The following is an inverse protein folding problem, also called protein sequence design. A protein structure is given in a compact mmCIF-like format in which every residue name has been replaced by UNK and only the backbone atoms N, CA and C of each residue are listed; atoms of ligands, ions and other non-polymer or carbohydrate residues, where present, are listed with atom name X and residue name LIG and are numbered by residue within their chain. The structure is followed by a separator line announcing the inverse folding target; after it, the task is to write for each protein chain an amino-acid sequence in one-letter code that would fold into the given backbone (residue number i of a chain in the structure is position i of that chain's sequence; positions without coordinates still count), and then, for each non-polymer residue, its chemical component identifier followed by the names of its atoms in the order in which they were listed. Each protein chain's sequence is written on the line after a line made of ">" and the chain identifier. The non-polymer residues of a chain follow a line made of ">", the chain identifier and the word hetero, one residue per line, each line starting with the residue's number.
data_IF_169544300354
#
_entry.id   IF_169544300354
#
_cell.length_a   1.000
_cell.length_b   1.000
_cell.length_c   1.000
_cell.angle_alpha   90.00
_cell.angle_beta   90.00
_cell.angle_gamma   90.00
#
_symmetry.space_group_name_H-M   'P 1'
#
loop_
_entity.id
_entity.type
_entity.pdbx_description
1 polymer ?
#
# COMPACT_ATOMS: atom_id res chain seq x y z
N UNK A 1 0.28 5.98 24.59
CA UNK A 1 0.62 4.99 22.83
C UNK A 1 -0.69 4.67 22.53
N UNK A 2 -0.66 4.81 21.30
CA UNK A 2 -1.39 4.24 20.31
C UNK A 2 -1.88 2.90 20.11
N UNK A 3 -2.95 1.86 20.40
CA UNK A 3 -3.01 0.66 19.88
C UNK A 3 -3.86 1.09 18.43
N UNK A 4 -2.82 -0.25 17.54
CA UNK A 4 -3.22 -0.83 16.50
C UNK A 4 -2.98 -1.96 16.54
N UNK A 5 -3.37 -2.46 14.92
CA UNK A 5 -3.48 -3.65 14.36
C UNK A 5 -1.36 -3.96 13.97
N UNK A 6 -0.94 -4.68 13.58
CA UNK A 6 -0.03 -4.24 12.80
C UNK A 6 -0.16 -3.99 11.30
N UNK A 7 -1.38 -4.73 10.83
CA UNK A 7 -1.69 -4.30 9.49
C UNK A 7 -1.84 -3.02 9.47
N UNK A 8 -2.47 -2.48 10.39
CA UNK A 8 -2.92 -0.88 10.39
C UNK A 8 -1.38 -0.07 10.50
N UNK A 9 -0.52 -0.46 10.89
CA UNK A 9 1.06 -0.23 11.34
C UNK A 9 1.52 -0.14 9.90
N UNK A 10 1.59 -0.86 9.48
CA UNK A 10 2.18 -0.89 8.30
C UNK A 10 1.52 -0.35 7.02
N UNK A 11 0.61 -0.25 7.13
CA UNK A 11 -0.16 0.76 6.01
C UNK A 11 -0.14 1.92 6.26
N UNK A 12 -0.21 2.79 7.24
CA UNK A 12 0.49 4.19 8.13
C UNK A 12 2.06 4.63 7.42
N UNK A 13 2.34 3.31 8.15
CA UNK A 13 3.92 3.47 7.18
C UNK A 13 4.49 3.59 6.06
N UNK A 14 3.69 2.99 5.18
CA UNK A 14 3.42 3.24 3.51
C UNK A 14 3.04 3.96 3.26
N UNK A 15 1.47 4.90 3.73
CA UNK A 15 1.41 5.73 3.51
C UNK A 15 1.85 6.86 3.58
N UNK A 16 2.29 7.16 4.90
CA UNK A 16 2.88 8.45 5.36
C UNK A 16 4.27 8.80 4.33
N UNK A 17 5.25 7.75 4.33
CA UNK A 17 6.68 7.71 3.41
C UNK A 17 6.03 8.15 1.85
N UNK A 18 4.80 7.45 1.22
CA UNK A 18 3.85 7.62 0.11
C UNK A 18 3.85 9.34 -0.27
N UNK A 19 3.47 9.63 0.88
CA UNK A 19 3.06 11.18 0.83
C UNK A 19 4.64 12.13 0.98
N UNK A 20 5.32 11.51 1.68
CA UNK A 20 6.42 12.36 2.06
C UNK A 20 7.06 12.04 0.94
N UNK A 21 7.51 11.26 -0.32
CA UNK A 21 8.39 11.08 -1.17
C UNK A 21 7.84 10.30 -2.71
N UNK A 22 7.69 11.90 -3.33
CA UNK A 22 6.68 11.17 -4.67
C UNK A 22 7.59 9.57 -5.81
N UNK A 23 8.75 9.45 -5.24
CA UNK A 23 9.42 8.50 -5.85
C UNK A 23 9.10 7.01 -4.91
N UNK A 24 8.93 7.10 -3.92
CA UNK A 24 8.17 5.99 -3.69
C UNK A 24 7.14 5.04 -4.66
N UNK A 25 7.40 4.06 -5.11
CA UNK A 25 5.84 3.19 -5.42
C UNK A 25 5.96 1.37 -4.85
N UNK A 26 4.64 0.66 -5.07
CA UNK A 26 4.96 -0.41 -4.67
C UNK A 26 4.30 -1.22 -5.47
N UNK A 27 4.83 -2.74 -5.51
CA UNK A 27 4.82 -3.12 -6.82
C UNK A 27 4.63 -4.76 -5.81
N UNK A 28 3.56 -5.69 -6.06
CA UNK A 28 3.57 -6.74 -6.06
C UNK A 28 2.20 -7.77 -6.48
N UNK A 29 1.73 -8.94 -6.01
CA UNK A 29 0.68 -9.42 -6.56
C UNK A 29 -0.48 -9.04 -5.76
N UNK A 30 -1.70 -9.10 -6.26
CA UNK A 30 -2.95 -8.41 -5.43
C UNK A 30 -2.99 -7.39 -4.49
N UNK A 31 -1.83 -6.52 -4.80
CA UNK A 31 -1.94 -5.43 -3.94
C UNK A 31 -2.30 -4.27 -4.06
N UNK A 32 -2.84 -4.02 -5.56
CA UNK A 32 -3.78 -2.64 -5.79
C UNK A 32 -5.28 -2.75 -5.64
N UNK A 33 -5.65 -3.34 -6.54
CA UNK A 33 -7.39 -3.28 -6.07
C UNK A 33 -7.91 -4.13 -5.61
N UNK A 34 -7.46 -5.08 -5.55
CA UNK A 34 -7.74 -5.84 -3.72
C UNK A 34 -7.17 -5.61 -2.60
N UNK A 35 -6.11 -4.96 -3.13
CA UNK A 35 -5.16 -4.31 -1.58
C UNK A 35 -4.64 -5.42 -0.62
N UNK A 36 -4.30 -6.92 -1.37
CA UNK A 36 -3.37 -7.89 -0.84
C UNK A 36 -3.97 -8.34 -0.10
N UNK A 37 -3.39 -9.59 0.05
CA UNK A 37 -4.32 -11.10 1.03
C UNK A 37 -4.58 -10.25 2.37
N UNK A 38 -3.55 -10.17 3.07
CA UNK A 38 -3.64 -9.32 4.31
C UNK A 38 -4.44 -7.70 4.54
N UNK A 39 -5.06 -7.09 3.40
CA UNK A 39 -5.55 -5.81 3.39
C UNK A 39 -4.37 -4.68 3.51
N UNK A 40 -3.06 -5.02 3.59
CA UNK A 40 -2.50 -3.97 4.19
C UNK A 40 -2.46 -2.59 3.03
N UNK A 41 -2.66 -2.75 2.13
CA UNK A 41 -2.17 -1.49 0.70
C UNK A 41 -3.82 -1.17 0.70
N UNK A 42 -5.09 -2.20 0.89
CA UNK A 42 -6.09 -1.60 0.92
C UNK A 42 -6.32 -0.01 1.00
N UNK A 43 -6.93 0.97 -0.10
CA UNK A 43 -7.00 1.91 -0.12
C UNK A 43 -5.96 3.11 -0.59
N UNK A 44 -4.72 2.37 -0.97
CA UNK A 44 -3.60 3.20 -1.48
C UNK A 44 -3.92 3.32 -2.68
N UNK A 45 -4.17 2.83 -3.80
CA UNK A 45 -4.68 3.00 -5.15
C UNK A 45 -5.64 4.02 -5.56
N UNK A 46 -6.24 4.21 -4.36
CA UNK A 46 -7.32 5.13 -4.58
C UNK A 46 -6.95 6.60 -4.45
N UNK A 47 -6.02 6.59 -3.23
CA UNK A 47 -5.16 8.10 -3.09
C UNK A 47 -4.05 8.29 -3.50
N UNK A 48 -3.26 7.07 -4.13
CA UNK A 48 -2.21 7.00 -5.00
C UNK A 48 -1.76 7.01 -6.51
N UNK A 49 -3.16 6.70 -7.29
CA UNK A 49 -2.96 6.14 -8.56
C UNK A 49 -1.94 5.00 -9.13
N UNK A 50 -2.71 4.27 -10.28
CA UNK A 50 -2.11 3.15 -10.79
C UNK A 50 -0.46 3.41 -10.98
N UNK A 51 0.15 4.73 -11.29
CA UNK A 51 1.50 4.74 -11.21
C UNK A 51 2.29 4.30 -9.76
N UNK A 52 1.56 4.53 -8.91
CA UNK A 52 2.57 3.96 -7.80
C UNK A 52 1.94 3.01 -7.07
N UNK A 53 0.88 2.25 -7.27
CA UNK A 53 0.18 1.01 -6.51
C UNK A 53 0.06 0.24 -7.49
N UNK A 54 0.94 -0.76 -7.73
CA UNK A 54 0.44 -1.53 -8.97
C UNK A 54 0.82 -3.03 -8.59
N UNK A 55 -0.19 -4.08 -9.38
CA UNK A 55 0.12 -5.51 -9.66
C UNK A 55 1.08 -5.76 -10.58
N UNK A 56 1.44 -6.97 -10.24
CA UNK A 56 2.62 -7.54 -11.04
C UNK A 56 2.20 -9.26 -11.23
N UNK A 57 2.88 -9.79 -12.58
CA UNK A 57 2.43 -11.07 -12.82
C UNK A 57 2.91 -11.98 -11.25
N UNK A 58 2.20 -13.15 -11.18
CA UNK A 58 2.80 -14.46 -10.64
C UNK A 58 3.84 -14.85 -11.38
N UNK A 59 4.85 -14.86 -10.89
CA UNK A 59 6.77 -15.04 -11.34
C UNK A 59 7.01 -16.53 -11.08
#
# INVERSE_FOLDING_TARGET
>A
MRTITYRDALREAIRDEMRRDERVFILGEDIAGYGGTYAVTKGLIEEFGDKRVRDTPLA
#
